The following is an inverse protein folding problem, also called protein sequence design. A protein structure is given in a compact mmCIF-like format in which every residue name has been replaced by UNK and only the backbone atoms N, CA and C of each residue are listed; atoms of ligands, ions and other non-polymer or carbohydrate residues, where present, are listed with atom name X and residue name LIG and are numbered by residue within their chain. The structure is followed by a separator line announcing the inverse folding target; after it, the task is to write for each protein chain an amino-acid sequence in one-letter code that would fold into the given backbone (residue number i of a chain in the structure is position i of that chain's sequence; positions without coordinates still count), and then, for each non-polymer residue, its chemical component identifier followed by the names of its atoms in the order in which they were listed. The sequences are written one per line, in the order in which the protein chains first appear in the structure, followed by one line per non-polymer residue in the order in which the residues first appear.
data_IF_132573381501
#
_entry.id   IF_132573381501
#
_cell.length_a   1.000
_cell.length_b   1.000
_cell.length_c   1.000
_cell.angle_alpha   90.00
_cell.angle_beta   90.00
_cell.angle_gamma   90.00
#
_symmetry.space_group_name_H-M   'P 1'
#
loop_
_entity.id
_entity.type
_entity.pdbx_description
1 polymer ?
#
# COMPACT_ATOMS: atom_id res chain seq x y z
N UNK A 1 -20.43 48.40 -16.17
CA UNK A 1 -20.72 47.57 -16.96
C UNK A 1 -20.28 46.23 -17.08
N UNK A 2 -20.62 45.03 -17.18
CA UNK A 2 -20.72 43.63 -17.03
C UNK A 2 -19.17 42.99 -17.41
N UNK A 3 -18.68 42.45 -16.32
CA UNK A 3 -17.97 41.46 -16.53
C UNK A 3 -17.93 40.29 -17.45
N UNK A 4 -17.48 40.07 -18.87
CA UNK A 4 -17.61 39.27 -19.99
C UNK A 4 -16.13 38.12 -19.97
N UNK A 5 -16.54 37.46 -18.92
CA UNK A 5 -15.61 36.10 -19.09
C UNK A 5 -16.19 35.00 -18.09
N UNK A 6 -16.26 33.71 -19.43
CA UNK A 6 -15.60 32.39 -19.03
C UNK A 6 -17.29 31.73 -19.15
N UNK A 7 -17.49 31.15 -20.18
CA UNK A 7 -18.55 30.03 -20.82
C UNK A 7 -18.06 28.81 -20.21
N UNK A 8 -18.53 27.98 -19.04
CA UNK A 8 -18.10 26.82 -18.32
C UNK A 8 -18.21 25.97 -19.73
N UNK A 9 -16.89 25.01 -19.79
CA UNK A 9 -17.46 24.29 -21.34
C UNK A 9 -18.33 23.27 -20.46
N UNK A 10 -19.09 23.13 -21.56
CA UNK A 10 -20.18 21.88 -21.42
C UNK A 10 -19.58 20.38 -21.70
N UNK A 11 -19.99 19.28 -21.27
CA UNK A 11 -19.12 18.40 -21.35
C UNK A 11 -20.38 17.59 -22.94
N UNK A 12 -19.74 16.83 -23.68
CA UNK A 12 -19.78 16.05 -24.59
C UNK A 12 -21.64 15.19 -24.61
N UNK A 13 -21.52 14.87 -23.13
CA UNK A 13 -22.53 14.11 -22.66
C UNK A 13 -23.75 14.87 -21.72
N UNK A 14 -25.07 14.89 -21.38
CA UNK A 14 -25.97 15.04 -20.29
C UNK A 14 -24.99 14.83 -19.18
N UNK A 15 -24.93 16.17 -17.75
CA UNK A 15 -24.62 15.53 -16.90
C UNK A 15 -25.90 15.65 -15.81
N UNK A 16 -27.21 16.13 -15.76
CA UNK A 16 -28.52 16.23 -15.83
C UNK A 16 -28.81 14.53 -15.37
N UNK A 17 -28.79 13.83 -16.68
CA UNK A 17 -28.80 12.39 -16.43
C UNK A 17 -28.07 11.65 -16.02
N UNK A 18 -27.04 12.40 -15.42
CA UNK A 18 -25.98 11.61 -13.86
C UNK A 18 -26.31 12.00 -12.77
N UNK A 19 -28.18 13.26 -12.60
CA UNK A 19 -28.53 13.49 -11.20
C UNK A 19 -27.17 14.71 -10.62
N UNK A 20 -26.58 15.29 -11.72
CA UNK A 20 -24.99 16.02 -11.27
C UNK A 20 -25.92 17.02 -11.91
N UNK A 21 -25.66 18.53 -10.92
CA UNK A 21 -26.40 19.72 -11.50
C UNK A 21 -25.35 20.86 -10.86
N UNK A 22 -25.35 21.89 -11.75
CA UNK A 22 -24.43 23.42 -12.10
C UNK A 22 -24.23 23.11 -10.33
N UNK A 23 -24.67 22.97 -9.52
CA UNK A 23 -24.46 23.37 -8.40
C UNK A 23 -23.90 22.05 -7.04
N UNK A 24 -23.57 21.49 -7.89
CA UNK A 24 -23.73 20.00 -6.94
C UNK A 24 -22.54 19.30 -7.82
N UNK A 25 -21.53 20.40 -8.82
CA UNK A 25 -20.62 19.36 -9.30
C UNK A 25 -19.77 19.03 -8.41
N UNK A 26 -18.74 17.93 -7.99
CA UNK A 26 -17.75 17.69 -7.42
C UNK A 26 -16.37 18.27 -6.99
N UNK A 27 -15.83 19.03 -5.96
CA UNK A 27 -14.71 19.65 -6.02
C UNK A 27 -13.47 19.17 -7.04
N UNK A 28 -12.82 19.66 -8.05
CA UNK A 28 -11.69 19.40 -8.96
C UNK A 28 -10.61 19.12 -8.03
N UNK A 29 -10.49 18.17 -7.79
CA UNK A 29 -9.12 17.57 -6.81
C UNK A 29 -8.16 18.25 -7.81
N UNK A 30 -6.87 18.75 -6.79
CA UNK A 30 -5.83 19.45 -6.99
C UNK A 30 -4.51 18.97 -7.50
N UNK A 31 -4.15 17.30 -7.61
CA UNK A 31 -3.21 16.52 -7.28
C UNK A 31 -3.22 15.05 -7.15
N UNK A 32 -2.53 14.47 -7.20
CA UNK A 32 -3.00 12.45 -7.19
C UNK A 32 -3.17 12.27 -5.53
N UNK A 33 -3.84 11.64 -5.22
CA UNK A 33 -3.60 10.63 -3.93
C UNK A 33 -2.29 10.24 -3.42
N UNK A 34 -2.28 10.57 -2.19
CA UNK A 34 -0.89 10.15 -1.82
C UNK A 34 -0.71 8.27 -1.60
N UNK A 35 0.34 7.81 -2.12
CA UNK A 35 0.66 6.32 -2.16
C UNK A 35 -0.13 5.51 -0.54
N UNK A 36 0.62 6.33 0.39
CA UNK A 36 -0.39 5.71 1.40
C UNK A 36 -1.16 6.38 2.20
N UNK A 37 -2.46 6.29 2.58
CA UNK A 37 -3.46 6.90 2.84
C UNK A 37 -3.36 7.29 4.28
N UNK A 38 -3.47 8.11 5.05
CA UNK A 38 -4.27 8.27 6.66
C UNK A 38 -5.12 6.86 7.10
N UNK A 39 -4.60 6.02 7.55
CA UNK A 39 -5.48 4.90 7.85
C UNK A 39 -5.64 5.63 9.79
N UNK A 40 -7.50 4.82 10.24
CA UNK A 40 -8.27 5.53 11.37
C UNK A 40 -7.43 4.80 12.26
N UNK A 41 -7.24 3.47 11.74
CA UNK A 41 -7.01 2.68 13.28
C UNK A 41 -5.35 1.82 12.67
N UNK A 42 -4.46 1.83 13.91
CA UNK A 42 -3.41 1.30 13.91
C UNK A 42 -3.44 -0.16 14.66
N UNK A 43 -2.76 -1.35 13.90
CA UNK A 43 -2.64 -2.12 14.85
C UNK A 43 -2.39 -2.72 15.79
N UNK A 44 -2.89 -3.45 16.92
CA UNK A 44 -2.59 -3.44 18.14
C UNK A 44 -1.63 -4.26 18.57
N UNK A 45 -0.97 -3.48 19.63
CA UNK A 45 0.57 -3.76 20.24
C UNK A 45 0.87 -5.46 20.19
N UNK A 46 1.83 -5.86 20.16
CA UNK A 46 2.22 -7.66 20.54
C UNK A 46 2.08 -8.36 21.63
N UNK A 47 1.19 -9.43 21.43
CA UNK A 47 1.28 -9.91 23.35
C UNK A 47 2.48 -10.03 23.94
N UNK A 48 2.70 -9.51 25.16
CA UNK A 48 3.44 -9.78 25.86
C UNK A 48 3.64 -10.70 27.43
N UNK A 49 4.31 -11.91 27.43
CA UNK A 49 4.80 -12.16 28.65
C UNK A 49 5.69 -13.21 28.26
N UNK A 50 6.16 -14.34 29.24
CA UNK A 50 7.37 -15.25 29.52
C UNK A 50 7.15 -16.31 28.40
N UNK A 51 5.52 -16.97 27.89
CA UNK A 51 5.39 -17.93 27.18
C UNK A 51 5.72 -17.19 25.68
N UNK A 52 5.23 -16.09 25.71
CA UNK A 52 5.59 -15.53 24.19
C UNK A 52 6.64 -15.28 23.88
N UNK A 53 7.71 -14.53 24.90
CA UNK A 53 8.93 -14.01 24.44
C UNK A 53 9.88 -15.36 24.55
N UNK A 54 9.54 -16.96 25.35
CA UNK A 54 10.15 -17.96 25.47
C UNK A 54 9.76 -18.32 23.52
N UNK A 55 8.98 -18.14 22.98
CA UNK A 55 8.09 -18.83 21.74
C UNK A 55 8.86 -17.84 20.71
N UNK A 56 9.22 -17.11 21.10
CA UNK A 56 10.03 -16.03 20.18
C UNK A 56 11.51 -16.42 19.89
N UNK A 57 11.93 -16.38 21.08
CA UNK A 57 13.34 -16.84 21.61
C UNK A 57 13.88 -18.36 20.45
N UNK A 58 12.60 -19.36 20.79
CA UNK A 58 13.23 -20.83 20.47
C UNK A 58 12.91 -20.61 18.74
N UNK A 59 11.62 -19.93 18.42
CA UNK A 59 11.65 -19.60 16.58
C UNK A 59 13.01 -19.10 16.17
N UNK A 60 13.73 -18.24 16.81
CA UNK A 60 14.79 -17.78 16.29
C UNK A 60 16.01 -18.69 16.06
N UNK A 61 16.29 -19.39 17.68
CA UNK A 61 17.15 -20.55 17.37
C UNK A 61 17.30 -21.74 16.42
N UNK A 62 15.30 -21.78 16.36
CA UNK A 62 15.26 -22.60 15.05
C UNK A 62 16.41 -22.34 13.89
N UNK A 63 15.50 -20.53 13.67
CA UNK A 63 16.14 -20.20 12.19
C UNK A 63 17.55 -20.50 12.25
N UNK A 64 18.32 -20.32 12.88
CA UNK A 64 19.65 -20.48 13.31
C UNK A 64 20.05 -21.64 12.88
N UNK A 65 20.04 -23.61 14.17
CA UNK A 65 20.07 -24.30 13.91
C UNK A 65 19.74 -24.81 12.67
N UNK A 66 18.70 -24.56 12.04
CA UNK A 66 17.99 -25.31 10.80
C UNK A 66 18.99 -25.20 9.62
N UNK A 67 19.38 -23.87 9.71
CA UNK A 67 20.71 -23.35 8.74
C UNK A 67 22.00 -24.57 8.73
N UNK A 68 22.35 -25.28 10.01
CA UNK A 68 23.46 -25.85 9.82
C UNK A 68 23.31 -27.72 9.80
N UNK A 69 21.66 -27.84 9.81
CA UNK A 69 21.23 -29.34 9.50
C UNK A 69 21.79 -29.71 8.10
N UNK A 70 21.84 -30.60 8.08
CA UNK A 70 22.47 -31.18 6.47
C UNK A 70 21.10 -31.48 6.02
N UNK A 71 20.02 -30.84 6.32
CA UNK A 71 18.78 -30.78 5.40
C UNK A 71 18.61 -29.96 4.28
N UNK A 72 19.40 -28.52 5.19
CA UNK A 72 19.51 -27.27 4.48
C UNK A 72 20.34 -27.39 3.15
N UNK A 73 19.84 -27.78 2.35
CA UNK A 73 20.61 -28.01 0.72
C UNK A 73 20.99 -26.65 0.38
N UNK A 74 22.48 -26.01 0.06
CA UNK A 74 22.12 -24.75 -0.17
C UNK A 74 22.16 -25.01 -2.11
N UNK A 75 21.93 -23.92 -2.79
CA UNK A 75 21.60 -23.63 -4.19
C UNK A 75 22.86 -24.33 -4.53
N UNK A 76 22.97 -25.38 -5.63
CA UNK A 76 23.97 -25.30 -6.63
C UNK A 76 25.51 -24.07 -7.23
N UNK A 77 26.02 -23.19 -7.30
CA UNK A 77 26.89 -22.82 -7.19
C UNK A 77 27.27 -22.72 -8.51
N UNK A 78 26.12 -22.63 -9.74
CA UNK A 78 26.76 -22.48 -10.99
C UNK A 78 27.95 -22.55 -11.52
N UNK A 79 28.59 -23.33 -11.75
CA UNK A 79 30.13 -22.74 -12.75
C UNK A 79 29.42 -21.85 -13.97
N UNK A 80 29.52 -20.45 -13.91
CA UNK A 80 29.08 -19.33 -14.16
C UNK A 80 30.16 -18.16 -14.34
N UNK A 81 30.92 -17.75 -14.87
CA UNK A 81 31.83 -18.13 -16.63
C UNK A 81 33.20 -17.89 -16.50
N UNK A 82 33.53 -18.82 -16.82
CA UNK A 82 34.70 -18.81 -17.89
C UNK A 82 34.05 -18.35 -19.27
N UNK A 83 34.48 -16.73 -19.15
CA UNK A 83 34.71 -16.24 -20.91
C UNK A 83 35.79 -15.45 -20.38
#
# INVERSE_FOLDING_TARGET
MAGKGRGIAAFTFNIEALGLTRGSMPETQRGPTPLFPQIEYKPGPLKAGEDEDYMRALKQEMRGRMKDLPFNIKPHAGKGGEK
#
